data_IF_454203046591
#
_entry.id   IF_454203046591
#
_cell.length_a   1.000
_cell.length_b   1.000
_cell.length_c   1.000
_cell.angle_alpha   90.00
_cell.angle_beta   90.00
_cell.angle_gamma   90.00
#
_symmetry.space_group_name_H-M   'P 1'
#
loop_
_entity.id
_entity.type
_entity.pdbx_description
1 polymer ?
#
# COMPACT_ATOMS: atom_id res chain seq x y z
N UNK A 1 -6.60 -5.46 -4.48
CA UNK A 1 -6.41 -4.49 -3.43
C UNK A 1 -6.81 -4.76 -2.20
N UNK A 2 -5.81 -4.56 -0.90
CA UNK A 2 -5.63 -4.83 0.51
C UNK A 2 -6.10 -3.47 0.81
N UNK A 3 -6.99 -3.67 1.77
CA UNK A 3 -7.06 -2.52 2.75
C UNK A 3 -7.25 -2.77 4.50
N UNK A 4 -5.89 -2.44 5.04
CA UNK A 4 -6.09 -2.99 6.71
C UNK A 4 -6.25 -1.69 7.34
N UNK A 5 -6.99 -1.51 8.30
CA UNK A 5 -7.11 -0.65 9.69
C UNK A 5 -6.72 -1.47 10.68
N UNK A 6 -5.67 -0.51 11.54
CA UNK A 6 -4.89 -0.82 12.83
C UNK A 6 -5.87 0.20 13.45
N UNK A 7 -6.63 -1.08 14.27
CA UNK A 7 -7.80 -1.37 15.70
C UNK A 7 -7.00 -1.74 17.27
N UNK A 8 -5.89 -1.06 17.49
CA UNK A 8 -6.07 -1.57 18.95
C UNK A 8 -6.87 -1.55 20.16
N UNK A 9 -6.73 -2.35 21.64
CA UNK A 9 -7.17 -2.55 22.67
C UNK A 9 -6.68 -1.27 23.18
N UNK A 10 -7.24 -0.11 24.26
CA UNK A 10 -6.60 0.94 24.62
C UNK A 10 -5.32 0.51 25.39
N UNK A 11 -5.35 -0.88 25.66
CA UNK A 11 -4.09 -0.91 27.18
C UNK A 11 -3.40 -1.79 26.84
N UNK A 12 -3.07 -2.10 25.56
CA UNK A 12 -1.85 -3.51 25.54
C UNK A 12 -0.34 -3.15 25.60
N UNK A 13 -0.21 -2.15 27.00
CA UNK A 13 1.25 -2.02 27.34
C UNK A 13 1.08 -1.35 29.08
N UNK A 14 -0.04 -1.18 29.65
CA UNK A 14 -0.20 -0.50 30.96
C UNK A 14 -0.31 -2.22 31.92
N UNK A 15 0.71 -2.28 32.55
CA UNK A 15 0.83 -2.62 33.57
C UNK A 15 0.38 -2.02 34.98
N UNK A 16 -0.21 -3.26 35.79
CA UNK A 16 -1.27 -2.93 36.54
C UNK A 16 -1.23 -2.10 37.50
N UNK A 17 0.16 -1.29 37.65
CA UNK A 17 0.65 -0.34 38.65
C UNK A 17 0.87 1.53 38.20
N UNK A 18 0.11 1.65 36.92
CA UNK A 18 -0.19 3.26 36.99
C UNK A 18 -1.46 3.58 37.08
N UNK A 19 -2.18 2.86 37.66
CA UNK A 19 -3.75 3.14 37.55
C UNK A 19 -3.71 3.60 39.15
N UNK A 20 -2.27 3.31 40.04
CA UNK A 20 -2.59 3.88 41.57
C UNK A 20 -2.63 5.69 41.82
N UNK A 21 -2.66 6.47 40.62
CA UNK A 21 -2.22 7.90 40.86
C UNK A 21 -3.39 8.40 39.99
N UNK A 22 -4.48 8.03 39.52
CA UNK A 22 -5.58 8.55 39.25
C UNK A 22 -7.22 8.14 39.96
N UNK A 23 -7.50 7.59 40.77
CA UNK A 23 -7.99 6.65 41.52
C UNK A 23 -8.37 6.62 43.32
N UNK A 24 -8.70 7.85 43.45
CA UNK A 24 -9.33 7.95 45.20
C UNK A 24 -10.62 6.88 44.93
N UNK A 25 -10.40 5.89 45.76
CA UNK A 25 -11.04 5.07 45.94
C UNK A 25 -12.40 5.28 46.89
N UNK A 26 -13.62 5.50 46.74
CA UNK A 26 -14.40 4.86 48.23
C UNK A 26 -15.51 4.81 47.24
N UNK A 27 -16.01 3.67 46.94
CA UNK A 27 -17.39 2.80 47.37
C UNK A 27 -17.59 1.86 46.23
N UNK A 28 -16.46 0.94 46.54
CA UNK A 28 -16.82 -0.27 45.77
C UNK A 28 -16.66 -1.70 46.58
N UNK A 29 -17.54 -1.36 47.45
CA UNK A 29 -17.78 -2.47 48.80
C UNK A 29 -19.28 -2.25 48.94
N UNK A 30 -19.90 -3.62 48.09
CA UNK A 30 -21.68 -3.82 48.39
C UNK A 30 -22.34 -4.28 47.30
N UNK A 31 -21.82 -3.86 46.03
CA UNK A 31 -23.44 -4.17 44.87
C UNK A 31 -22.34 -5.38 43.67
N UNK A 32 -22.50 -6.28 43.70
CA UNK A 32 -22.15 -7.50 42.53
C UNK A 32 -22.58 -6.71 40.72
N UNK A 33 -21.52 -5.68 40.71
CA UNK A 33 -21.63 -5.16 39.39
C UNK A 33 -20.35 -4.45 38.96
N UNK A 34 -20.03 -4.47 38.20
CA UNK A 34 -18.34 -4.70 37.36
C UNK A 34 -18.42 -3.16 36.87
N UNK A 35 -17.80 -2.17 38.00
CA UNK A 35 -17.52 -1.32 37.07
C UNK A 35 -16.48 -1.23 36.12
N UNK A 36 -16.63 -1.37 35.33
CA UNK A 36 -15.73 -1.64 34.24
C UNK A 36 -16.36 -0.29 32.82
N UNK A 37 -15.82 1.01 33.12
CA UNK A 37 -16.77 1.66 32.26
C UNK A 37 -16.94 1.30 30.63
N UNK A 38 -17.73 1.92 30.22
CA UNK A 38 -17.82 1.12 28.69
C UNK A 38 -16.81 2.11 27.80
N UNK A 39 -16.12 3.29 28.41
CA UNK A 39 -14.94 3.71 28.26
C UNK A 39 -13.45 2.40 27.97
N UNK A 40 -13.55 1.85 28.87
CA UNK A 40 -12.58 0.37 27.93
C UNK A 40 -12.57 -0.57 27.42
N UNK A 41 -14.13 -0.50 26.57
CA UNK A 41 -14.68 -1.39 25.46
C UNK A 41 -14.16 -0.53 24.13
N UNK A 42 -14.30 0.58 24.03
CA UNK A 42 -13.71 1.23 22.35
C UNK A 42 -12.46 1.33 22.09
N UNK A 43 -12.46 0.48 20.90
CA UNK A 43 -10.99 0.49 19.87
C UNK A 43 -10.79 1.38 19.95
N UNK A 44 -9.33 1.67 20.11
CA UNK A 44 -8.71 3.05 19.50
C UNK A 44 -8.03 3.12 18.09
N UNK A 45 -8.79 4.00 17.20
CA UNK A 45 -8.12 3.74 15.80
C UNK A 45 -6.89 4.35 15.63
N UNK A 46 -5.40 4.02 15.75
CA UNK A 46 -4.59 4.31 15.28
C UNK A 46 -3.69 4.52 14.07
N UNK A 47 -4.28 4.31 12.69
CA UNK A 47 -4.07 4.86 11.62
C UNK A 47 -4.31 3.22 10.91
N UNK A 48 -3.90 3.24 9.31
CA UNK A 48 -4.04 2.64 8.27
C UNK A 48 -2.81 2.48 7.73
N UNK A 49 -2.84 1.17 7.14
CA UNK A 49 -1.16 1.07 6.31
C UNK A 49 -2.17 1.24 4.94
N UNK A 50 -0.90 2.15 3.66
CA UNK A 50 -1.50 2.31 2.67
C UNK A 50 -2.01 1.37 1.82
N UNK A 51 -2.86 1.19 0.99
CA UNK A 51 -3.13 0.62 0.23
C UNK A 51 -2.23 -0.16 -0.80
N UNK A 52 -1.87 -2.04 -0.57
CA UNK A 52 -1.59 -1.99 -1.95
C UNK A 52 -2.40 -3.30 -2.93
N UNK A 53 -2.20 -3.47 -3.91
CA UNK A 53 -2.78 -3.84 -4.68
C UNK A 53 -1.24 -4.30 -5.99
N UNK A 54 -1.78 -5.65 -6.24
CA UNK A 54 -1.09 -6.52 -6.96
C UNK A 54 -1.57 -6.62 -8.55
N UNK A 55 -0.85 -5.89 -9.72
CA UNK A 55 -1.76 -6.24 -10.83
C UNK A 55 -0.49 -7.08 -11.92
N UNK A 56 -0.61 -8.13 -12.41
CA UNK A 56 0.21 -9.21 -13.52
C UNK A 56 -0.71 -8.29 -14.54
N UNK A 57 0.09 -8.27 -15.21
CA UNK A 57 0.00 -7.30 -16.76
C UNK A 57 0.82 -8.67 -17.38
N UNK A 58 0.43 -8.80 -18.72
CA UNK A 58 0.99 -9.72 -19.95
C UNK A 58 0.92 -9.00 -21.01
N UNK A 59 2.16 -8.08 -21.42
CA UNK A 59 2.42 -8.02 -22.98
C UNK A 59 2.43 -9.50 -23.43
N UNK A 60 2.25 -9.02 -24.83
CA UNK A 60 1.89 -9.31 -25.88
C UNK A 60 2.62 -8.88 -27.05
N UNK A 61 3.83 -9.60 -27.79
CA UNK A 61 4.15 -8.41 -29.10
C UNK A 61 3.03 -9.28 -30.40
N UNK A 62 2.82 -8.25 -31.00
CA UNK A 62 1.86 -7.72 -32.19
C UNK A 62 2.37 -7.93 -33.62
N UNK A 63 3.33 -6.83 -33.53
CA UNK A 63 3.57 -6.33 -34.51
C UNK A 63 5.59 -6.24 -34.55
N UNK A 64 5.96 -5.38 -33.30
CA UNK A 64 7.07 -5.09 -33.15
C UNK A 64 7.51 -5.45 -31.37
N UNK A 65 8.22 -6.56 -31.27
CA UNK A 65 8.50 -7.01 -29.92
C UNK A 65 9.16 -6.11 -29.53
N UNK A 66 10.45 -4.85 -29.79
CA UNK A 66 11.17 -4.18 -29.06
C UNK A 66 10.17 -3.38 -28.62
N UNK A 67 9.26 -2.54 -29.34
CA UNK A 67 8.41 -1.35 -28.40
C UNK A 67 7.66 -1.86 -27.55
N UNK A 68 6.86 -3.13 -27.92
CA UNK A 68 6.05 -3.75 -27.30
C UNK A 68 5.47 -4.06 -25.92
N UNK A 69 6.76 -4.68 -25.63
CA UNK A 69 7.05 -5.98 -24.80
C UNK A 69 8.50 -5.39 -24.13
N UNK A 70 9.54 -5.34 -24.68
CA UNK A 70 11.06 -5.01 -24.07
C UNK A 70 10.75 -3.50 -23.61
N UNK A 71 10.55 -2.36 -24.57
CA UNK A 71 10.59 -1.28 -24.17
C UNK A 71 9.36 -0.65 -23.27
N UNK A 72 8.13 -1.65 -23.29
CA UNK A 72 7.39 -1.34 -21.85
C UNK A 72 7.84 -1.62 -20.91
N UNK A 73 8.49 -3.04 -20.61
CA UNK A 73 9.49 -3.49 -19.24
C UNK A 73 10.40 -1.84 -19.24
N UNK A 74 11.14 -1.79 -19.88
CA UNK A 74 12.05 -0.38 -19.88
C UNK A 74 11.68 0.31 -19.47
N UNK A 75 10.64 1.09 -19.73
CA UNK A 75 10.17 2.07 -19.16
C UNK A 75 9.42 1.72 -17.48
N UNK A 76 8.76 0.41 -17.26
CA UNK A 76 8.11 0.43 -16.42
C UNK A 76 8.99 0.53 -14.62
N UNK A 77 10.58 -0.17 -15.79
CA UNK A 77 11.38 -0.40 -14.63
C UNK A 77 12.58 0.97 -14.46
N UNK A 78 12.63 2.07 -15.85
CA UNK A 78 12.59 3.03 -15.42
C UNK A 78 11.89 3.96 -14.11
N UNK A 79 10.28 4.01 -14.58
CA UNK A 79 9.83 4.38 -13.30
C UNK A 79 9.92 4.49 -12.07
N UNK A 80 10.06 2.62 -11.49
CA UNK A 80 10.49 2.33 -10.30
C UNK A 80 11.54 2.93 -10.21
N UNK A 81 12.57 3.37 -10.76
CA UNK A 81 14.38 4.01 -10.25
C UNK A 81 14.37 5.12 -9.86
N UNK A 82 14.66 5.42 -8.46
CA UNK A 82 14.80 6.88 -8.26
C UNK A 82 16.27 7.36 -9.08
N UNK A 83 16.35 8.76 -9.83
CA UNK A 83 17.35 9.67 -9.80
C UNK A 83 18.30 10.11 -8.81
N UNK A 84 19.35 8.96 -8.61
CA UNK A 84 20.28 9.51 -7.64
C UNK A 84 21.21 10.34 -8.16
N UNK A 85 21.42 11.78 -7.21
CA UNK A 85 22.95 12.35 -8.09
C UNK A 85 23.96 12.05 -7.26
N UNK A 86 24.76 11.68 -8.35
CA UNK A 86 26.50 10.74 -7.16
C UNK A 86 27.04 12.29 -6.50
N UNK A 87 27.24 12.87 -6.04
CA UNK A 87 27.80 13.94 -5.52
C UNK A 87 26.90 15.41 -5.04
N UNK A 88 25.58 15.06 -4.96
CA UNK A 88 24.76 16.09 -4.48
C UNK A 88 23.46 15.65 -3.26
N UNK A 89 23.19 16.33 -2.21
CA UNK A 89 22.18 15.78 -1.39
C UNK A 89 21.05 16.18 -1.93
N UNK A 90 20.23 15.16 -2.62
CA UNK A 90 18.98 15.64 -3.11
C UNK A 90 18.67 14.83 -4.49
N UNK A 91 18.03 13.49 -4.51
CA UNK A 91 17.67 12.39 -5.37
C UNK A 91 16.24 13.01 -5.94
N UNK A 92 15.94 12.70 -6.87
CA UNK A 92 14.49 12.79 -7.15
C UNK A 92 13.71 11.53 -7.02
N UNK A 93 12.53 11.79 -6.45
CA UNK A 93 11.87 10.65 -5.88
C UNK A 93 11.21 10.34 -7.24
N UNK A 94 11.08 8.63 -7.24
CA UNK A 94 9.97 8.05 -8.37
C UNK A 94 8.80 8.86 -8.70
N UNK A 95 8.30 9.44 -9.56
CA UNK A 95 7.18 10.26 -10.11
C UNK A 95 6.21 9.16 -10.01
N UNK A 96 4.86 10.05 -9.10
CA UNK A 96 3.60 9.23 -8.87
C UNK A 96 2.85 9.34 -10.23
N UNK A 97 2.24 8.04 -10.36
CA UNK A 97 1.34 7.57 -11.00
C UNK A 97 -0.12 7.70 -10.99
N UNK A 98 -1.09 7.52 -11.69
CA UNK A 98 -2.14 7.30 -11.69
C UNK A 98 -2.61 6.36 -12.35
N UNK A 99 -3.04 5.48 -11.84
CA UNK A 99 -3.75 4.16 -12.54
C UNK A 99 -4.89 3.77 -12.70
N UNK A 100 -5.83 3.82 -14.08
CA UNK A 100 -6.69 4.16 -14.44
C UNK A 100 -7.28 2.52 -14.82
N UNK A 101 -7.92 2.13 -14.46
CA UNK A 101 -8.67 1.10 -14.52
C UNK A 101 -10.15 0.46 -14.96
N UNK A 102 -10.39 0.19 -16.10
CA UNK A 102 -12.02 0.19 -16.81
C UNK A 102 -12.56 1.60 -16.81
N UNK A 103 -11.94 2.90 -16.65
CA UNK A 103 -12.49 4.06 -16.75
C UNK A 103 -13.51 4.29 -15.24
N UNK A 104 -13.68 3.35 -14.07
CA UNK A 104 -14.51 3.49 -13.32
C UNK A 104 -13.50 3.19 -12.07
N UNK A 105 -12.41 3.15 -11.63
CA UNK A 105 -11.38 2.81 -10.88
C UNK A 105 -10.36 3.68 -11.47
N UNK A 106 -10.26 5.13 -10.76
CA UNK A 106 -8.98 6.04 -10.87
C UNK A 106 -8.41 5.87 -9.35
N UNK A 107 -6.86 5.17 -9.34
CA UNK A 107 -6.40 5.39 -7.93
C UNK A 107 -5.39 6.37 -8.25
N UNK A 108 -5.27 7.45 -7.92
CA UNK A 108 -4.28 8.64 -7.97
C UNK A 108 -2.96 8.39 -7.22
N UNK A 109 -1.77 8.64 -7.08
CA UNK A 109 -0.66 8.86 -6.19
C UNK A 109 -0.35 7.38 -5.64
N UNK A 110 -0.26 6.71 -7.42
CA UNK A 110 0.19 5.18 -6.65
C UNK A 110 2.25 5.60 -7.34
N UNK A 111 2.90 4.79 -6.18
CA UNK A 111 4.01 4.58 -6.16
C UNK A 111 4.34 2.53 -6.60
N UNK A 112 4.93 2.53 -7.38
CA UNK A 112 5.62 1.05 -8.04
C UNK A 112 6.68 0.83 -7.01
N UNK A 113 6.44 -0.14 -6.12
CA UNK A 113 7.47 -0.44 -5.40
C UNK A 113 8.02 -1.78 -5.97
N UNK A 114 7.76 -3.02 -6.44
CA UNK A 114 8.15 -4.13 -7.05
C UNK A 114 7.60 -4.01 -8.57
N UNK A 115 8.85 -4.67 -9.33
CA UNK A 115 8.40 -5.18 -10.69
C UNK A 115 9.08 -6.42 -10.94
N UNK A 116 7.94 -8.10 -11.12
CA UNK A 116 8.89 -8.98 -11.90
C UNK A 116 8.52 -9.44 -12.87
N UNK A 117 9.16 -9.52 -13.51
CA UNK A 117 9.23 -10.34 -14.79
C UNK A 117 10.33 -11.50 -15.56
N UNK A 118 9.18 -12.61 -16.01
CA UNK A 118 10.30 -13.86 -16.36
C UNK A 118 11.40 -13.96 -17.17
N UNK A 119 12.64 -13.81 -16.90
CA UNK A 119 13.85 -13.46 -17.45
C UNK A 119 13.71 -14.94 -18.99
N UNK A 120 13.52 -15.52 -18.73
CA UNK A 120 13.66 -17.02 -19.29
C UNK A 120 11.70 -16.99 -20.56
N UNK A 121 11.06 -15.76 -20.47
CA UNK A 121 10.10 -15.79 -21.36
C UNK A 121 10.59 -15.61 -22.85
N UNK A 122 9.71 -16.30 -23.52
CA UNK A 122 9.92 -16.79 -25.20
C UNK A 122 10.49 -15.64 -25.68
N UNK A 123 11.91 -15.62 -26.46
CA UNK A 123 11.96 -14.70 -27.10
C UNK A 123 12.48 -14.28 -28.46
N UNK A 124 12.28 -13.26 -29.24
CA UNK A 124 12.72 -13.77 -30.96
C UNK A 124 14.44 -13.84 -31.06
N UNK A 125 14.80 -13.97 -32.81
CA UNK A 125 16.04 -14.25 -33.24
C UNK A 125 17.25 -13.05 -32.55
N UNK A 126 16.63 -11.51 -32.53
CA UNK A 126 17.19 -10.88 -32.24
C UNK A 126 17.30 -10.47 -30.41
N UNK A 127 16.81 -11.44 -29.22
CA UNK A 127 16.83 -11.74 -28.09
C UNK A 127 15.71 -10.75 -27.12
N UNK A 128 15.22 -10.29 -27.88
CA UNK A 128 13.83 -9.70 -27.62
C UNK A 128 12.70 -10.27 -26.96
N UNK A 129 11.81 -10.09 -26.07
CA UNK A 129 10.56 -10.76 -25.22
C UNK A 129 9.56 -10.53 -26.46
N UNK A 130 9.04 -12.11 -26.74
CA UNK A 130 7.79 -11.69 -27.46
C UNK A 130 6.86 -11.80 -26.96
N UNK A 131 6.69 -12.42 -25.61
CA UNK A 131 5.58 -12.47 -24.63
C UNK A 131 6.10 -12.06 -23.27
N UNK A 132 5.57 -11.85 -22.15
CA UNK A 132 6.11 -11.65 -20.90
C UNK A 132 4.95 -11.58 -19.65
N UNK A 133 4.78 -12.18 -18.79
CA UNK A 133 3.86 -11.47 -17.97
C UNK A 133 4.56 -10.64 -16.60
N UNK A 134 4.27 -9.51 -16.53
CA UNK A 134 4.92 -8.50 -15.25
C UNK A 134 4.09 -8.26 -14.09
N UNK A 135 4.20 -8.90 -13.18
CA UNK A 135 3.80 -8.65 -11.76
C UNK A 135 4.09 -7.11 -10.97
N UNK A 136 3.69 -6.32 -10.70
CA UNK A 136 3.58 -5.14 -10.57
C UNK A 136 2.67 -4.69 -9.33
N UNK A 137 3.71 -4.62 -8.30
CA UNK A 137 3.06 -4.58 -6.50
C UNK A 137 3.09 -3.17 -6.55
N UNK A 138 2.08 -2.33 -6.24
CA UNK A 138 1.31 -0.80 -6.56
C UNK A 138 1.49 -0.35 -5.18
N UNK A 139 1.56 0.77 -4.40
CA UNK A 139 1.53 1.10 -3.41
C UNK A 139 0.37 2.71 -3.55
N UNK A 140 0.13 3.03 -2.48
CA UNK A 140 -0.63 4.53 -2.68
C UNK A 140 0.57 4.93 -1.68
N UNK A 141 0.63 6.34 -1.69
CA UNK A 141 1.78 6.88 -0.98
C UNK A 141 0.87 7.46 0.28
N UNK A 142 -0.28 7.29 0.41
CA UNK A 142 -1.27 7.81 1.43
C UNK A 142 -2.46 6.91 1.86
N UNK A 143 -2.99 6.85 2.76
CA UNK A 143 -3.80 6.43 3.62
C UNK A 143 -5.18 6.75 3.00
N UNK A 144 -6.31 5.63 2.50
CA UNK A 144 -7.83 6.20 2.21
C UNK A 144 -8.42 6.31 3.20
N UNK A 145 -8.93 8.10 2.98
CA UNK A 145 -9.87 8.80 3.97
C UNK A 145 -11.41 8.02 3.16
N UNK A 146 -12.07 7.68 4.43
CA UNK A 146 -13.66 7.45 4.17
C UNK A 146 -14.30 8.36 2.84
N UNK A 147 -14.08 9.63 2.84
CA UNK A 147 -14.20 10.49 1.23
C UNK A 147 -13.76 10.10 0.16
N UNK A 148 -12.30 9.41 0.12
CA UNK A 148 -11.16 9.24 -1.10
C UNK A 148 -11.80 8.03 -1.31
N UNK A 149 -12.26 6.54 -0.86
CA UNK A 149 -12.36 5.23 -1.19
C UNK A 149 -13.92 5.63 -1.64
N UNK A 150 -14.46 6.57 -1.81
CA UNK A 150 -16.02 6.63 -2.90
C UNK A 150 -15.95 7.11 -3.89
N UNK A 151 -14.47 8.18 -3.95
CA UNK A 151 -14.11 8.51 -5.33
C UNK A 151 -13.43 7.69 -6.01
N UNK A 152 -12.59 7.13 -5.44
CA UNK A 152 -12.05 5.55 -6.17
C UNK A 152 -12.51 5.31 -6.99
N UNK A 153 -14.00 4.69 -6.65
CA UNK A 153 -14.89 4.05 -7.87
C UNK A 153 -15.80 4.97 -8.12
N UNK A 154 -15.71 6.24 -8.43
CA UNK A 154 -16.40 6.58 -9.50
C UNK A 154 -15.89 7.09 -10.58
#
# INVERSE_FOLDING_TARGET
MNMAQNWEAPFTGMSMGSVAGAFSGFAQVGTETTSVARWNSLMVWEGGTPPTFTLPVTFIALFDPFTEVSGAIAALSAMISPELKDASIGGRIPERVTLNIGRRINIIDVAIQDISFDLDAPRDSNGHFLKNTVNLQLTRSSIYNSSDIVRAFQ
#
